data_IF_439337849440
#
_entry.id   IF_439337849440
#
_cell.length_a   1.000
_cell.length_b   1.000
_cell.length_c   1.000
_cell.angle_alpha   90.00
_cell.angle_beta   90.00
_cell.angle_gamma   90.00
#
_symmetry.space_group_name_H-M   'P 1'
#
loop_
_entity.id
_entity.type
_entity.pdbx_description
1 polymer ?
#
# COMPACT_ATOMS: atom_id res chain seq x y z
N UNK A 1 1.39 0.99 -20.05
CA UNK A 1 2.58 0.61 -18.94
C UNK A 1 2.52 1.44 -17.39
N UNK A 2 2.07 2.62 -18.07
CA UNK A 2 1.90 3.23 -16.34
C UNK A 2 0.31 3.92 -16.91
N UNK A 3 0.18 3.39 -15.42
CA UNK A 3 -1.59 4.03 -15.10
C UNK A 3 -1.87 4.44 -13.85
N UNK A 4 -2.74 5.03 -13.01
CA UNK A 4 -3.12 5.60 -11.72
C UNK A 4 -4.44 4.42 -11.30
N UNK A 5 -4.17 4.36 -9.87
CA UNK A 5 -5.11 3.43 -9.40
C UNK A 5 -4.95 3.36 -7.74
N UNK A 6 -5.54 2.92 -6.92
CA UNK A 6 -5.58 3.16 -5.41
C UNK A 6 -4.83 1.54 -4.64
N UNK A 7 -3.81 2.63 -4.14
CA UNK A 7 -3.40 1.52 -3.06
C UNK A 7 -3.79 1.48 -1.69
N UNK A 8 -3.83 0.88 -0.95
CA UNK A 8 -4.13 0.73 0.47
C UNK A 8 -2.80 0.74 1.23
N UNK A 9 -2.03 1.88 1.60
CA UNK A 9 -1.13 1.76 2.17
C UNK A 9 -0.86 2.34 3.46
N UNK A 10 0.37 2.04 4.02
CA UNK A 10 0.38 2.27 5.73
C UNK A 10 0.59 3.75 5.34
N UNK A 11 0.05 4.40 6.60
CA UNK A 11 -0.01 5.98 6.19
C UNK A 11 0.02 6.41 7.69
N UNK A 12 1.39 7.43 7.98
CA UNK A 12 1.54 8.29 8.95
C UNK A 12 0.43 9.34 9.16
N UNK A 13 -0.58 9.75 9.86
CA UNK A 13 -1.21 11.24 10.00
C UNK A 13 -0.55 11.99 10.61
N UNK A 14 0.51 11.65 11.32
CA UNK A 14 1.25 12.40 12.03
C UNK A 14 2.19 13.28 11.22
N UNK A 15 2.48 12.33 10.02
CA UNK A 15 3.61 12.87 9.26
C UNK A 15 3.35 13.27 8.14
N UNK A 16 1.66 13.06 7.97
CA UNK A 16 0.67 13.08 6.40
C UNK A 16 1.49 12.64 5.41
N UNK A 17 2.02 11.48 5.51
CA UNK A 17 3.20 10.54 4.59
C UNK A 17 2.66 9.30 4.59
N UNK A 18 2.81 8.11 3.47
CA UNK A 18 2.78 6.69 3.25
C UNK A 18 3.97 6.67 3.38
N UNK A 19 4.19 5.42 4.01
CA UNK A 19 5.32 4.48 4.52
C UNK A 19 5.73 3.53 3.75
N UNK A 20 6.96 3.23 3.67
CA UNK A 20 7.34 2.23 2.85
C UNK A 20 7.03 0.72 3.52
N UNK A 21 7.03 -0.19 3.32
CA UNK A 21 7.00 -1.24 4.34
C UNK A 21 8.40 -1.36 4.83
N UNK A 22 9.78 -1.30 4.45
CA UNK A 22 11.02 -0.99 4.51
C UNK A 22 10.86 -0.52 6.29
N UNK A 23 9.94 0.89 5.79
CA UNK A 23 9.98 1.80 6.87
C UNK A 23 8.72 1.73 8.23
N UNK A 24 7.99 0.56 7.91
CA UNK A 24 6.89 -0.31 8.84
C UNK A 24 7.46 -0.96 10.00
N UNK A 25 8.41 -1.74 8.83
CA UNK A 25 9.10 -2.72 9.62
C UNK A 25 9.55 -2.50 10.70
N UNK A 26 10.47 -1.29 10.81
CA UNK A 26 11.33 -0.59 12.20
C UNK A 26 10.34 -0.66 13.45
N UNK A 27 9.04 0.02 13.05
CA UNK A 27 8.57 0.76 14.11
C UNK A 27 7.27 -0.33 14.91
N UNK A 28 7.00 -1.92 14.63
CA UNK A 28 6.68 -2.83 15.64
C UNK A 28 6.22 -2.19 16.75
N UNK A 29 5.60 -2.27 17.70
CA UNK A 29 5.58 -2.54 18.95
C UNK A 29 3.69 -3.53 19.60
N UNK A 30 3.77 -3.78 20.44
CA UNK A 30 2.88 -4.36 21.50
C UNK A 30 2.11 -3.31 21.89
N UNK A 31 0.76 -2.94 20.85
CA UNK A 31 -0.32 -2.37 21.10
C UNK A 31 -1.69 -3.27 21.87
N UNK A 32 -2.16 -2.16 22.95
CA UNK A 32 -3.60 -2.83 23.64
C UNK A 32 -4.88 -1.98 23.24
N UNK A 33 -5.19 -2.95 22.09
CA UNK A 33 -6.73 -1.85 22.00
C UNK A 33 -8.09 -2.63 22.71
N UNK A 34 -9.37 -1.88 22.34
CA UNK A 34 -10.24 -2.04 22.48
C UNK A 34 -10.67 -3.26 21.35
N UNK A 35 -11.07 -4.09 21.31
CA UNK A 35 -11.57 -4.73 20.09
C UNK A 35 -13.12 -5.03 20.69
N UNK A 36 -13.59 -4.71 19.29
CA UNK A 36 -15.37 -5.17 19.83
C UNK A 36 -16.35 -6.29 18.95
N UNK A 37 -17.23 -6.77 19.31
CA UNK A 37 -17.93 -7.54 18.47
C UNK A 37 -19.17 -6.58 18.30
N UNK A 38 -19.74 -7.11 17.17
CA UNK A 38 -21.07 -6.12 16.48
C UNK A 38 -21.97 -7.07 15.90
N UNK A 39 -23.01 -7.03 15.53
CA UNK A 39 -23.79 -6.93 15.04
C UNK A 39 -24.49 -6.92 13.93
N UNK A 40 -24.48 -7.67 12.35
CA UNK A 40 -25.01 -6.93 10.80
C UNK A 40 -26.37 -8.06 10.94
N UNK A 41 -27.05 -7.34 10.93
CA UNK A 41 -28.30 -7.92 10.29
C UNK A 41 -28.08 -8.57 8.36
N UNK A 42 -28.74 -9.51 8.28
CA UNK A 42 -28.72 -10.05 6.54
C UNK A 42 -30.54 -9.74 6.29
N UNK A 43 -30.55 -9.63 4.71
CA UNK A 43 -31.78 -9.61 4.57
C UNK A 43 -32.93 -10.91 5.28
N UNK A 44 -32.48 -12.38 5.48
CA UNK A 44 -33.51 -12.98 5.95
C UNK A 44 -33.50 -12.98 7.54
N UNK A 45 -32.71 -12.11 8.00
CA UNK A 45 -33.00 -11.58 9.01
C UNK A 45 -32.14 -12.31 10.54
N UNK A 46 -30.91 -12.95 10.07
CA UNK A 46 -30.23 -13.15 10.90
C UNK A 46 -29.03 -12.38 11.15
N UNK A 47 -28.48 -12.69 12.11
CA UNK A 47 -27.65 -11.70 12.49
C UNK A 47 -26.11 -12.44 13.03
N UNK A 48 -25.11 -11.70 11.64
CA UNK A 48 -23.66 -11.82 11.77
C UNK A 48 -22.99 -11.30 12.69
N UNK A 49 -22.16 -12.18 13.77
CA UNK A 49 -21.40 -11.28 14.50
C UNK A 49 -19.62 -11.11 13.78
N UNK A 50 -19.66 -9.51 14.32
CA UNK A 50 -18.35 -9.53 13.21
C UNK A 50 -17.33 -8.73 14.42
N UNK A 51 -15.98 -9.18 14.10
CA UNK A 51 -14.98 -8.73 15.68
C UNK A 51 -14.34 -7.74 14.65
N UNK A 52 -13.93 -6.52 15.24
CA UNK A 52 -12.75 -5.81 14.67
C UNK A 52 -11.80 -4.92 16.38
N UNK A 53 -10.95 -4.74 15.91
CA UNK A 53 -10.38 -3.84 16.69
C UNK A 53 -9.61 -2.40 16.33
N UNK A 54 -10.68 -2.03 15.09
CA UNK A 54 -10.50 -0.81 15.15
C UNK A 54 -11.90 -0.34 14.10
N UNK A 55 -12.77 0.08 15.22
CA UNK A 55 -14.83 0.71 15.49
C UNK A 55 -13.95 1.72 14.56
N UNK A 56 -12.92 2.83 14.44
CA UNK A 56 -13.05 3.82 13.53
C UNK A 56 -13.48 3.45 12.35
N UNK A 57 -13.18 2.20 11.45
CA UNK A 57 -13.05 1.75 9.92
C UNK A 57 -14.61 1.48 9.91
N UNK A 58 -15.87 1.28 10.60
CA UNK A 58 -17.00 0.38 10.78
C UNK A 58 -18.40 1.78 10.06
N UNK A 59 -17.81 3.47 9.83
CA UNK A 59 -18.60 4.05 9.49
C UNK A 59 -18.34 3.89 7.69
N UNK A 60 -16.98 3.16 7.09
CA UNK A 60 -16.55 2.91 6.01
C UNK A 60 -16.97 1.73 5.80
N UNK A 61 -17.53 0.69 5.95
CA UNK A 61 -17.92 -0.95 6.01
C UNK A 61 -18.74 -0.62 4.73
N UNK A 62 -18.28 -1.46 3.53
CA UNK A 62 -18.94 -1.65 2.31
C UNK A 62 -19.09 -3.33 2.58
N UNK A 63 -18.65 -4.29 2.76
CA UNK A 63 -18.85 -5.42 2.64
C UNK A 63 -18.32 -6.02 3.56
N UNK A 64 -19.19 -8.05 3.96
CA UNK A 64 -18.47 -8.56 5.07
C UNK A 64 -17.83 -9.87 4.22
N UNK A 65 -16.83 -10.00 5.01
CA UNK A 65 -16.09 -11.76 4.16
C UNK A 65 -16.62 -12.94 5.39
N UNK A 66 -16.69 -13.89 4.35
CA UNK A 66 -16.42 -15.28 5.39
C UNK A 66 -15.82 -15.94 4.25
N UNK A 67 -15.01 -16.92 5.08
CA UNK A 67 -14.43 -18.54 4.31
C UNK A 67 -15.25 -19.44 4.31
N UNK A 68 -14.97 -19.70 2.27
CA UNK A 68 -16.25 -20.36 1.88
C UNK A 68 -16.32 -21.77 2.47
N UNK A 69 -15.49 -22.41 3.25
CA UNK A 69 -15.03 -23.79 3.67
C UNK A 69 -15.29 -24.00 5.27
N UNK A 70 -16.05 -22.72 5.55
CA UNK A 70 -15.26 -22.35 6.89
C UNK A 70 -17.11 -22.94 7.52
N UNK A 71 -17.07 -23.61 8.43
CA UNK A 71 -18.48 -24.20 9.24
C UNK A 71 -19.05 -23.09 10.09
N UNK A 72 -19.83 -22.21 10.09
CA UNK A 72 -20.79 -21.33 10.63
C UNK A 72 -21.69 -21.84 11.46
N UNK A 73 -22.22 -21.52 12.94
CA UNK A 73 -22.92 -22.10 13.68
C UNK A 73 -24.00 -20.87 13.39
N UNK A 74 -25.02 -21.50 13.73
CA UNK A 74 -26.00 -20.97 13.93
C UNK A 74 -27.01 -20.81 15.03
N UNK A 75 -26.85 -20.19 16.10
CA UNK A 75 -27.38 -19.97 17.26
C UNK A 75 -28.91 -19.25 17.04
N UNK A 76 -30.10 -19.57 18.44
CA UNK A 76 -31.00 -19.40 18.57
C UNK A 76 -31.43 -18.94 20.09
N UNK A 77 -31.78 -17.34 20.14
CA UNK A 77 -32.22 -17.26 21.40
C UNK A 77 -33.62 -16.04 20.91
N UNK A 78 -34.49 -16.81 21.62
CA UNK A 78 -36.12 -16.01 21.27
C UNK A 78 -36.31 -15.72 20.28
N UNK A 79 -36.66 -16.84 19.51
CA UNK A 79 -36.68 -16.43 18.04
C UNK A 79 -35.21 -15.68 17.02
N UNK A 80 -34.74 -15.44 17.63
CA UNK A 80 -33.45 -14.31 16.72
C UNK A 80 -32.17 -15.16 16.79
N UNK A 81 -31.83 -15.50 15.39
CA UNK A 81 -30.44 -16.11 14.80
C UNK A 81 -29.04 -15.58 14.89
N UNK A 82 -28.03 -15.75 15.44
CA UNK A 82 -27.17 -15.14 15.58
C UNK A 82 -26.27 -16.18 14.89
N UNK A 83 -25.09 -16.03 13.97
CA UNK A 83 -24.43 -16.45 12.95
C UNK A 83 -22.87 -16.56 13.48
N UNK A 84 -22.05 -17.29 13.90
CA UNK A 84 -20.49 -16.80 13.93
C UNK A 84 -19.62 -18.36 13.43
N UNK A 85 -18.25 -18.76 13.53
CA UNK A 85 -17.58 -19.76 12.68
C UNK A 85 -17.85 -20.71 13.98
N UNK A 86 -17.85 -22.01 13.65
CA UNK A 86 -18.23 -23.15 14.76
C UNK A 86 -16.95 -23.20 15.91
N UNK A 87 -15.71 -22.42 14.97
CA UNK A 87 -14.38 -23.19 15.87
C UNK A 87 -14.78 -22.28 17.10
N UNK A 88 -15.15 -21.02 16.83
CA UNK A 88 -15.10 -19.82 18.28
C UNK A 88 -16.29 -20.17 18.90
N UNK A 89 -16.86 -20.42 18.93
CA UNK A 89 -17.88 -20.57 20.14
C UNK A 89 -17.68 -20.21 21.35
N UNK A 90 -16.41 -21.60 21.24
CA UNK A 90 -16.11 -21.28 23.14
C UNK A 90 -15.80 -19.93 23.58
N UNK A 91 -15.36 -19.06 22.91
CA UNK A 91 -15.39 -17.67 23.07
C UNK A 91 -16.41 -16.34 23.37
N UNK A 92 -17.35 -16.75 23.10
CA UNK A 92 -18.96 -16.20 23.15
C UNK A 92 -20.14 -17.23 24.06
N UNK A 93 -19.53 -18.25 24.78
CA UNK A 93 -20.47 -18.25 25.21
C UNK A 93 -21.34 -17.55 26.57
N UNK A 94 -20.71 -16.85 27.08
CA UNK A 94 -21.25 -15.65 28.01
C UNK A 94 -22.53 -15.09 27.49
N UNK A 95 -21.94 -14.51 26.02
CA UNK A 95 -22.91 -13.95 24.78
C UNK A 95 -23.94 -14.43 24.67
N UNK A 96 -23.96 -16.41 24.62
CA UNK A 96 -24.74 -16.89 24.01
C UNK A 96 -25.51 -17.75 25.05
N UNK A 97 -25.46 -17.55 25.95
CA UNK A 97 -25.67 -18.54 27.57
C UNK A 97 -27.05 -18.96 27.27
N UNK A 98 -27.68 -18.18 26.68
CA UNK A 98 -29.66 -18.89 26.62
C UNK A 98 -29.70 -18.90 25.13
N UNK A 99 -28.50 -18.86 24.12
CA UNK A 99 -29.04 -19.35 22.93
C UNK A 99 -28.93 -20.78 22.69
N UNK A 100 -29.30 -21.78 21.65
CA UNK A 100 -29.23 -22.50 21.34
C UNK A 100 -28.90 -23.11 19.86
N UNK A 101 -28.04 -24.12 19.19
CA UNK A 101 -27.56 -24.50 18.03
C UNK A 101 -28.82 -25.13 17.57
N UNK A 102 -29.46 -24.44 16.10
CA UNK A 102 -30.21 -24.80 15.72
C UNK A 102 -29.71 -25.00 14.18
N UNK A 103 -28.38 -25.40 13.97
CA UNK A 103 -27.98 -25.39 12.68
C UNK A 103 -26.10 -24.93 12.12
N UNK A 104 -25.79 -25.61 11.48
CA UNK A 104 -24.49 -25.20 11.07
C UNK A 104 -25.15 -25.15 8.99
N UNK A 105 -23.98 -23.45 8.73
CA UNK A 105 -24.12 -23.89 7.33
C UNK A 105 -22.43 -23.68 7.02
N UNK A 106 -22.67 -23.72 5.91
CA UNK A 106 -20.86 -23.27 4.77
C UNK A 106 -21.01 -21.89 4.63
N UNK A 107 -19.96 -20.91 4.86
CA UNK A 107 -19.66 -19.71 4.69
C UNK A 107 -20.31 -19.32 3.23
N UNK A 108 -20.08 -20.81 2.08
CA UNK A 108 -20.34 -20.26 0.77
C UNK A 108 -22.06 -20.21 1.06
N UNK A 109 -22.80 -20.52 1.89
CA UNK A 109 -24.35 -20.35 2.14
C UNK A 109 -24.33 -19.18 2.18
N UNK A 110 -23.58 -18.34 2.63
CA UNK A 110 -23.89 -16.58 2.68
C UNK A 110 -23.49 -15.89 2.08
N UNK A 111 -22.50 -16.16 0.69
CA UNK A 111 -22.01 -15.56 -0.20
C UNK A 111 -23.23 -14.78 -1.29
N UNK A 112 -23.45 -13.39 -1.28
CA UNK A 112 -23.80 -12.83 -2.28
C UNK A 112 -25.22 -11.99 -1.42
N UNK A 113 -25.28 -12.90 0.33
CA UNK A 113 -26.46 -12.53 1.04
C UNK A 113 -26.38 -10.80 1.26
N UNK A 114 -27.17 -10.14 0.93
CA UNK A 114 -27.54 -7.96 1.68
C UNK A 114 -27.57 -8.39 2.75
N UNK A 115 -27.08 -7.26 3.43
CA UNK A 115 -27.39 -6.71 5.15
C UNK A 115 -27.24 -5.80 5.37
N UNK A 116 -28.12 -4.82 5.87
CA UNK A 116 -28.14 -3.50 6.32
C UNK A 116 -27.26 -2.85 6.68
N UNK A 117 -26.63 -1.57 6.64
CA UNK A 117 -25.60 -1.22 6.49
C UNK A 117 -25.42 -0.20 8.09
N UNK A 118 -24.44 -0.76 9.22
CA UNK A 118 -25.18 -0.60 10.17
C UNK A 118 -24.88 1.66 10.62
N UNK A 119 -23.99 2.23 9.52
CA UNK A 119 -24.20 3.50 9.28
C UNK A 119 -25.04 3.95 7.92
N UNK A 120 -25.59 5.42 8.40
CA UNK A 120 -26.19 6.00 7.13
C UNK A 120 -25.33 6.18 5.79
N UNK A 121 -23.90 6.91 6.05
CA UNK A 121 -23.09 7.18 5.24
C UNK A 121 -23.13 7.24 3.69
N UNK A 122 -22.64 6.35 3.32
CA UNK A 122 -22.46 5.34 1.81
C UNK A 122 -23.64 4.35 1.63
N UNK A 123 -25.34 4.55 1.53
CA UNK A 123 -26.08 3.44 1.87
C UNK A 123 -26.45 3.74 0.29
N UNK A 124 -25.84 5.31 -0.23
CA UNK A 124 -26.25 4.99 -1.96
C UNK A 124 -25.61 3.80 -2.82
N UNK A 125 -24.34 3.56 -2.15
CA UNK A 125 -23.23 2.36 -2.76
C UNK A 125 -23.88 0.95 -2.95
N UNK A 126 -25.04 0.74 -2.30
CA UNK A 126 -25.84 -0.30 -2.50
C UNK A 126 -26.04 -0.69 -3.71
N UNK A 127 -26.88 0.26 -5.04
CA UNK A 127 -26.94 0.19 -6.15
C UNK A 127 -25.35 -0.11 -7.13
N UNK A 128 -24.33 -0.17 -6.37
CA UNK A 128 -23.53 -0.37 -7.00
C UNK A 128 -22.93 -1.74 -6.22
N UNK A 129 -23.50 -2.45 -5.35
CA UNK A 129 -23.18 -3.82 -5.18
C UNK A 129 -22.79 -4.40 -3.58
N UNK A 130 -22.73 -2.72 -3.04
CA UNK A 130 -21.77 -2.60 -1.83
C UNK A 130 -23.41 -3.20 -0.84
N UNK A 131 -22.52 -3.52 0.68
CA UNK A 131 -23.22 -4.31 1.92
C UNK A 131 -23.93 -5.61 1.39
N UNK A 132 -23.07 -6.78 0.77
CA UNK A 132 -23.27 -7.86 0.49
C UNK A 132 -22.01 -8.63 1.25
N UNK A 133 -22.03 -9.95 1.47
CA UNK A 133 -21.19 -10.87 2.08
C UNK A 133 -20.26 -11.63 0.86
N UNK A 134 -19.17 -11.42 1.12
CA UNK A 134 -17.70 -12.23 0.08
C UNK A 134 -17.18 -12.93 0.76
N UNK A 135 -16.82 -13.80 -0.55
CA UNK A 135 -15.77 -14.80 0.20
C UNK A 135 -14.50 -14.41 0.06
N UNK A 136 -13.71 -14.79 1.55
CA UNK A 136 -11.95 -14.12 1.63
C UNK A 136 -11.41 -15.27 2.06
N UNK A 137 -9.84 -15.52 1.22
CA UNK A 137 -9.30 -16.84 1.83
C UNK A 137 -8.59 -16.21 2.78
N UNK A 138 -8.76 -15.12 3.30
CA UNK A 138 -7.96 -14.26 4.38
C UNK A 138 -8.50 -14.36 5.83
N UNK A 139 -10.07 -15.05 5.49
CA UNK A 139 -10.73 -15.22 6.82
C UNK A 139 -10.51 -16.27 7.61
N UNK A 140 -9.90 -16.49 8.42
CA UNK A 140 -9.39 -17.23 9.46
C UNK A 140 -10.26 -17.72 10.69
N UNK A 141 -10.18 -18.48 11.61
CA UNK A 141 -10.93 -19.41 12.51
C UNK A 141 -9.80 -18.96 14.34
N UNK A 142 -8.76 -18.41 13.85
CA UNK A 142 -7.76 -18.00 14.99
C UNK A 142 -8.13 -17.44 15.67
N UNK A 143 -8.62 -15.98 15.62
CA UNK A 143 -9.34 -15.05 16.56
C UNK A 143 -10.50 -14.87 15.94
N UNK A 144 -11.43 -13.63 16.48
CA UNK A 144 -12.46 -13.20 16.12
C UNK A 144 -13.91 -13.56 16.40
N UNK A 145 -14.73 -13.61 15.17
CA UNK A 145 -16.06 -14.35 14.86
C UNK A 145 -15.70 -15.11 13.62
N UNK A 146 -14.90 -15.23 12.82
CA UNK A 146 -14.67 -16.07 11.45
C UNK A 146 -15.56 -15.16 10.55
N UNK A 147 -15.77 -13.83 10.77
CA UNK A 147 -16.80 -13.27 9.57
C UNK A 147 -15.42 -11.85 9.95
N UNK A 148 -15.01 -11.05 9.00
CA UNK A 148 -14.22 -10.16 8.83
C UNK A 148 -15.08 -8.90 8.06
N UNK A 149 -15.74 -7.58 9.18
CA UNK A 149 -16.01 -6.28 8.25
C UNK A 149 -14.95 -5.81 7.28
N UNK A 150 -15.65 -5.62 5.90
CA UNK A 150 -14.53 -4.69 4.81
C UNK A 150 -14.73 -3.31 4.47
N UNK A 151 -13.49 -2.90 5.03
CA UNK A 151 -13.48 -1.29 4.45
C UNK A 151 -12.44 -1.05 3.43
N UNK A 152 -12.76 -1.14 2.38
CA UNK A 152 -11.91 -1.10 1.31
C UNK A 152 -10.99 0.23 0.58
N UNK A 153 -11.08 0.78 1.61
CA UNK A 153 -10.52 2.28 2.19
C UNK A 153 -9.16 1.80 3.20
N UNK A 154 -9.12 1.06 4.21
CA UNK A 154 -8.32 1.03 4.63
C UNK A 154 -7.98 -0.19 5.44
N UNK A 155 -7.97 -1.04 4.60
CA UNK A 155 -7.58 -2.65 4.24
C UNK A 155 -6.91 -3.28 3.02
N UNK A 156 -5.93 -3.99 3.15
CA UNK A 156 -5.36 -4.33 1.78
C UNK A 156 -5.95 -5.54 1.08
N UNK A 157 -6.29 -6.53 1.81
CA UNK A 157 -7.18 -7.47 1.60
C UNK A 157 -8.42 -7.29 1.58
N UNK A 158 -9.01 -6.04 2.47
CA UNK A 158 -10.36 -5.35 2.02
C UNK A 158 -10.64 -5.10 0.25
N UNK A 159 -9.56 -4.34 0.07
CA UNK A 159 -9.39 -3.58 -0.99
C UNK A 159 -9.37 -5.04 -2.32
N UNK A 160 -8.61 -5.74 -2.15
CA UNK A 160 -8.47 -6.88 -2.99
C UNK A 160 -9.14 -7.82 -2.80
N UNK A 161 -10.22 -7.97 -1.87
CA UNK A 161 -11.36 -8.86 -1.97
C UNK A 161 -12.91 -7.45 -2.68
N UNK A 162 -12.61 -6.76 -2.33
CA UNK A 162 -13.84 -5.72 -3.25
C UNK A 162 -13.46 -5.56 -4.99
N UNK A 163 -12.14 -5.70 -5.12
CA UNK A 163 -11.59 -5.24 -6.69
C UNK A 163 -11.85 -6.59 -7.17
N UNK A 164 -11.73 -8.16 -6.64
CA UNK A 164 -11.98 -9.15 -6.73
C UNK A 164 -13.45 -9.62 -7.19
N UNK A 165 -14.40 -8.59 -6.78
CA UNK A 165 -15.53 -9.19 -6.85
C UNK A 165 -16.40 -7.87 -7.99
N UNK A 166 -15.80 -7.00 -7.97
CA UNK A 166 -15.94 -6.07 -8.80
C UNK A 166 -14.64 -5.10 -9.49
N UNK A 167 -13.84 -4.91 -10.20
CA UNK A 167 -13.18 -4.35 -10.82
C UNK A 167 -13.03 -3.03 -10.32
N UNK A 168 -13.94 -2.18 -10.63
CA UNK A 168 -14.39 -0.65 -10.45
C UNK A 168 -15.53 -0.29 -8.92
N UNK A 169 -15.22 -1.64 -7.99
CA UNK A 169 -15.84 -1.26 -6.96
C UNK A 169 -15.58 -0.23 -6.44
N UNK A 170 -16.46 0.54 -6.04
CA UNK A 170 -15.93 2.30 -5.30
C UNK A 170 -15.43 2.09 -3.88
N UNK A 171 -14.40 3.05 -3.39
CA UNK A 171 -13.23 2.95 -2.43
C UNK A 171 -13.62 4.26 -1.81
N UNK A 172 -13.99 4.04 -0.86
CA UNK A 172 -14.45 5.02 -0.08
C UNK A 172 -13.67 5.02 1.19
N UNK A 173 -12.84 6.32 1.09
CA UNK A 173 -11.52 6.78 2.23
C UNK A 173 -11.81 8.03 2.82
N UNK A 174 -13.13 8.40 4.02
CA UNK A 174 -13.41 9.36 4.24
C UNK A 174 -12.35 9.94 5.52
N UNK A 175 -11.37 9.70 5.08
CA UNK A 175 -10.17 10.24 6.06
C UNK A 175 -8.91 11.01 5.86
N UNK A 176 -8.23 12.55 6.15
CA UNK A 176 -7.46 13.51 5.14
C UNK A 176 -6.03 13.13 5.41
N UNK A 177 -5.05 13.71 5.28
CA UNK A 177 -4.15 13.59 5.20
C UNK A 177 -4.08 13.81 6.55
N UNK A 178 -4.28 14.19 7.89
CA UNK A 178 -4.11 14.20 9.34
C UNK A 178 -4.89 13.44 9.83
N UNK A 179 -5.19 12.20 9.39
CA UNK A 179 -6.04 10.82 10.34
C UNK A 179 -7.32 11.47 10.58
N UNK A 180 -7.98 12.65 10.07
CA UNK A 180 -9.14 13.02 10.58
C UNK A 180 -10.43 13.04 9.39
N UNK A 181 -11.37 12.49 10.23
CA UNK A 181 -12.42 12.56 9.16
C UNK A 181 -13.40 13.86 8.61
N UNK A 182 -13.66 13.47 7.18
CA UNK A 182 -14.11 14.48 6.12
C UNK A 182 -15.48 14.53 6.64
N UNK A 183 -16.21 15.96 5.60
CA UNK A 183 -17.58 16.03 5.67
C UNK A 183 -18.13 15.05 5.09
N UNK A 184 -18.37 13.54 4.33
CA UNK A 184 -18.29 12.22 4.27
C UNK A 184 -19.02 11.56 5.33
N UNK A 185 -18.41 11.79 6.38
CA UNK A 185 -18.77 11.45 7.52
C UNK A 185 -18.75 12.37 8.65
N UNK A 186 -20.14 13.24 7.89
CA UNK A 186 -20.59 14.75 9.20
C UNK A 186 -20.38 13.92 10.71
N UNK A 187 -20.89 13.29 11.39
CA UNK A 187 -20.84 13.54 12.81
C UNK A 187 -19.78 12.97 13.46
N UNK A 188 -18.61 12.96 12.52
CA UNK A 188 -17.12 13.13 13.26
C UNK A 188 -15.94 13.20 12.56
N UNK A 189 -16.42 14.64 11.98
CA UNK A 189 -15.92 16.04 10.90
C UNK A 189 -14.97 16.48 11.72
N UNK A 190 -13.74 16.28 11.09
CA UNK A 190 -12.59 16.80 11.79
C UNK A 190 -12.29 16.14 12.88
N UNK A 191 -12.22 15.57 13.54
CA UNK A 191 -12.13 14.65 14.88
C UNK A 191 -11.11 13.41 14.07
N UNK A 192 -9.94 13.07 14.95
CA UNK A 192 -8.38 12.31 14.54
C UNK A 192 -9.27 10.87 14.73
N UNK A 193 -9.21 9.45 13.78
CA UNK A 193 -10.08 8.73 13.93
C UNK A 193 -9.95 7.73 15.10
N UNK A 194 -8.69 7.78 16.04
CA UNK A 194 -8.59 7.00 17.26
C UNK A 194 -8.96 7.80 18.33
N UNK A 195 -9.65 9.30 18.08
CA UNK A 195 -10.29 9.56 18.86
C UNK A 195 -11.85 9.31 18.79
N UNK A 196 -12.44 8.45 17.62
CA UNK A 196 -13.92 8.33 17.36
C UNK A 196 -13.85 6.99 18.13
N UNK A 197 -12.95 5.81 18.38
CA UNK A 197 -13.70 4.79 18.77
C UNK A 197 -14.43 4.88 20.01
N UNK A 198 -14.24 5.44 21.10
CA UNK A 198 -15.16 5.68 22.26
C UNK A 198 -16.38 5.92 21.68
N UNK A 199 -16.80 7.15 21.45
CA UNK A 199 -18.10 7.50 20.53
C UNK A 199 -18.68 6.64 20.00
N UNK A 200 -17.86 5.73 18.63
CA UNK A 200 -18.35 4.86 17.85
C UNK A 200 -18.75 3.86 19.05
N UNK A 201 -17.68 3.35 19.65
CA UNK A 201 -18.59 2.13 20.67
C UNK A 201 -20.10 2.80 21.26
N UNK A 202 -20.12 3.19 21.71
CA UNK A 202 -20.86 4.29 22.76
C UNK A 202 -22.73 4.43 21.88
N UNK A 203 -22.24 4.93 20.52
CA UNK A 203 -23.28 4.48 19.75
C UNK A 203 -23.98 3.24 19.02
N UNK A 204 -23.23 2.35 19.12
CA UNK A 204 -23.17 1.00 18.81
C UNK A 204 -23.98 0.34 20.51
N UNK A 205 -23.61 0.39 21.31
CA UNK A 205 -23.80 0.10 22.68
C UNK A 205 -25.81 0.81 23.13
N UNK A 206 -25.79 1.98 22.34
CA UNK A 206 -27.29 2.32 22.54
C UNK A 206 -28.41 1.73 21.29
N UNK A 207 -27.33 1.85 20.32
CA UNK A 207 -28.29 1.13 19.12
C UNK A 207 -28.87 -0.31 19.47
N UNK A 208 -27.81 -1.08 20.81
CA UNK A 208 -28.31 -2.96 20.83
C UNK A 208 -27.27 -3.47 20.08
N UNK A 209 -26.63 -2.67 19.43
CA UNK A 209 -25.57 -3.54 18.20
C UNK A 209 -24.40 -4.42 18.77
N UNK A 210 -23.74 -3.81 20.05
CA UNK A 210 -22.73 -3.96 20.60
C UNK A 210 -22.84 -5.18 21.85
N UNK A 211 -22.16 -6.54 21.08
CA UNK A 211 -22.17 -7.64 21.26
C UNK A 211 -21.41 -7.83 22.92
N UNK A 212 -19.87 -7.56 22.60
CA UNK A 212 -18.75 -7.89 23.08
C UNK A 212 -17.85 -6.49 23.29
N UNK A 213 -17.12 -6.22 24.55
CA UNK A 213 -15.89 -5.98 24.07
C UNK A 213 -14.87 -6.12 25.12
N UNK A 214 -13.93 -6.32 24.80
CA UNK A 214 -12.65 -6.73 25.36
C UNK A 214 -11.11 -6.01 24.74
N UNK A 215 -10.19 -6.26 25.73
CA UNK A 215 -8.81 -5.48 25.33
C UNK A 215 -7.98 -6.84 24.74
N UNK A 216 -7.76 -6.27 23.75
CA UNK A 216 -6.81 -7.36 22.65
C UNK A 216 -5.33 -6.57 22.60
N UNK A 217 -4.45 -7.21 23.26
CA UNK A 217 -3.18 -6.76 22.59
C UNK A 217 -2.49 -8.04 21.28
N UNK A 218 -2.01 -6.82 20.70
CA UNK A 218 -1.36 -7.52 19.35
C UNK A 218 -0.40 -6.32 19.00
N UNK A 219 0.61 -6.98 18.25
CA UNK A 219 2.01 -5.79 17.39
C UNK A 219 1.24 -5.60 16.61
N UNK A 220 1.36 -3.94 16.70
CA UNK A 220 1.20 -2.67 15.48
C UNK A 220 1.76 -2.19 15.22
N UNK A 221 1.58 -1.46 13.76
CA UNK A 221 3.10 -0.65 13.23
C UNK A 221 2.74 0.99 14.04
N UNK A 222 3.77 1.34 13.98
CA UNK A 222 3.85 2.84 14.73
C UNK A 222 4.99 3.32 13.63
N UNK A 223 4.45 5.22 13.35
CA UNK A 223 5.85 5.38 12.92
C UNK A 223 7.20 5.34 13.36
N UNK A 224 8.24 4.77 12.43
CA UNK A 224 9.45 5.30 13.12
C UNK A 224 10.04 6.38 13.22
N UNK A 225 9.21 7.63 12.84
CA UNK A 225 9.83 8.90 13.36
C UNK A 225 9.13 9.75 13.85
N UNK A 226 7.34 9.47 13.87
CA UNK A 226 6.96 10.29 14.80
C UNK A 226 6.28 9.65 16.65
N UNK A 227 6.72 8.19 16.45
CA UNK A 227 6.11 7.22 17.54
C UNK A 227 4.64 7.32 17.40
N UNK A 228 3.80 7.44 16.43
CA UNK A 228 2.50 7.52 16.38
C UNK A 228 2.04 6.01 15.37
N UNK A 229 0.55 5.83 16.35
CA UNK A 229 0.68 4.51 15.37
C UNK A 229 0.27 4.44 14.31
N UNK A 230 0.32 4.05 13.11
CA UNK A 230 0.15 4.02 11.56
C UNK A 230 -1.38 3.72 11.56
N UNK A 231 -2.19 3.98 10.03
CA UNK A 231 -3.25 3.40 9.54
C UNK A 231 -3.25 3.22 8.51
N UNK A 232 -3.47 2.36 7.93
CA UNK A 232 -3.92 1.86 6.67
C UNK A 232 -4.85 2.54 5.73
N UNK A 233 -4.41 3.64 4.65
CA UNK A 233 -5.19 4.57 3.82
C UNK A 233 -4.85 4.13 2.70
N UNK A 234 -6.70 4.22 1.65
CA UNK A 234 -6.51 3.71 0.35
C UNK A 234 -5.99 5.19 -0.37
N UNK A 235 -4.79 5.22 -1.28
CA UNK A 235 -4.88 6.85 -1.99
C UNK A 235 -3.92 6.33 -3.40
N UNK A 236 -4.51 7.42 -4.28
CA UNK A 236 -4.43 7.38 -5.32
C UNK A 236 -2.95 7.50 -5.42
N UNK A 237 -2.36 6.45 -6.57
CA UNK A 237 -0.61 6.65 -7.01
C UNK A 237 -0.62 6.01 -8.37
N UNK A 238 0.54 6.32 -8.47
CA UNK A 238 0.83 5.99 -10.21
C UNK A 238 1.68 4.59 -10.44
N UNK A 239 1.48 3.84 -11.14
CA UNK A 239 2.55 2.46 -11.20
C UNK A 239 2.76 2.37 -12.48
N UNK A 240 3.99 2.09 -11.85
CA UNK A 240 4.62 1.15 -13.57
C UNK A 240 4.09 -0.23 -13.62
N UNK A 241 3.25 -0.89 -14.64
CA UNK A 241 2.34 -2.15 -14.50
C UNK A 241 3.19 -3.46 -14.71
N UNK A 242 4.52 -3.52 -13.85
CA UNK A 242 5.27 -4.79 -13.95
C UNK A 242 4.64 -5.92 -13.98
N UNK A 243 3.56 -6.46 -13.91
CA UNK A 243 2.99 -7.68 -14.06
C UNK A 243 2.82 -8.00 -15.57
N UNK A 244 3.14 -7.00 -16.58
CA UNK A 244 2.93 -6.89 -17.69
C UNK A 244 4.09 -7.58 -18.63
N UNK A 245 5.57 -7.53 -17.85
CA UNK A 245 6.23 -8.10 -18.71
C UNK A 245 7.47 -8.54 -17.62
N UNK A 246 6.70 -8.97 -16.77
CA UNK A 246 7.66 -9.85 -15.39
C UNK A 246 8.35 -10.78 -15.94
N UNK A 247 7.99 -11.76 -16.56
CA UNK A 247 8.12 -12.90 -17.08
C UNK A 247 9.69 -12.41 -18.78
N UNK A 248 9.67 -11.33 -18.64
CA UNK A 248 10.65 -10.67 -19.82
C UNK A 248 12.19 -10.23 -18.42
N UNK A 249 11.67 -10.16 -17.40
CA UNK A 249 12.58 -9.29 -16.22
C UNK A 249 12.80 -11.07 -16.33
N UNK A 250 12.50 -11.81 -15.70
CA UNK A 250 12.89 -12.76 -15.32
C UNK A 250 14.14 -13.73 -16.59
N UNK A 251 13.83 -13.25 -17.79
CA UNK A 251 14.23 -13.83 -18.67
C UNK A 251 15.73 -13.20 -18.85
N UNK A 252 15.38 -11.63 -19.19
CA UNK A 252 16.72 -11.00 -18.89
C UNK A 252 17.77 -11.14 -17.65
N UNK A 253 17.18 -11.18 -16.68
CA UNK A 253 18.16 -11.95 -15.69
C UNK A 253 18.56 -13.45 -15.91
N UNK A 254 18.92 -14.19 -16.51
CA UNK A 254 19.20 -15.42 -16.93
C UNK A 254 20.35 -14.43 -18.28
N UNK A 255 20.56 -13.73 -18.70
CA UNK A 255 21.29 -13.03 -18.96
C UNK A 255 22.97 -12.57 -18.27
N UNK A 256 22.64 -12.11 -17.42
CA UNK A 256 23.40 -11.59 -15.97
C UNK A 256 24.09 -12.34 -15.42
N UNK A 257 25.61 -12.18 -15.48
CA UNK A 257 26.35 -13.00 -14.28
C UNK A 257 26.64 -12.22 -13.01
N UNK A 258 26.09 -13.38 -12.53
CA UNK A 258 26.11 -12.81 -10.76
C UNK A 258 27.56 -13.36 -9.81
N UNK A 259 27.98 -12.38 -9.02
CA UNK A 259 29.01 -13.00 -8.12
C UNK A 259 28.63 -12.48 -6.90
N UNK A 260 27.77 -13.68 -5.69
CA UNK A 260 28.04 -15.04 -6.14
C UNK A 260 26.57 -15.61 -7.10
N UNK A 261 26.81 -16.98 -7.32
CA UNK A 261 25.98 -17.19 -8.73
C UNK A 261 24.13 -17.40 -8.22
N UNK A 262 24.43 -17.94 -6.64
CA UNK A 262 22.92 -17.86 -5.79
C UNK A 262 22.25 -17.05 -6.30
N UNK A 263 22.96 -15.77 -6.04
CA UNK A 263 21.86 -14.41 -6.23
C UNK A 263 20.98 -14.73 -7.22
N UNK A 264 21.08 -15.20 -8.60
CA UNK A 264 20.34 -15.24 -10.01
C UNK A 264 19.53 -15.23 -9.58
N UNK A 265 19.54 -16.96 -9.44
CA UNK A 265 17.77 -18.05 -9.73
C UNK A 265 17.63 -17.81 -7.59
N UNK A 266 18.07 -17.41 -6.91
CA UNK A 266 17.55 -17.35 -5.58
C UNK A 266 17.08 -16.08 -5.29
N UNK A 267 17.65 -15.15 -4.02
CA UNK A 267 17.37 -13.73 -3.33
C UNK A 267 16.62 -13.02 -4.56
N UNK A 268 17.58 -12.72 -6.07
CA UNK A 268 16.95 -12.13 -6.68
C UNK A 268 15.86 -12.90 -7.42
N UNK A 269 15.97 -13.80 -8.48
CA UNK A 269 15.13 -14.51 -9.29
C UNK A 269 13.46 -14.71 -8.97
N UNK A 270 13.70 -15.03 -7.88
CA UNK A 270 12.52 -15.25 -6.73
C UNK A 270 11.50 -14.39 -6.28
N UNK A 271 12.31 -12.54 -6.20
CA UNK A 271 11.73 -11.59 -5.91
C UNK A 271 11.17 -11.49 -7.47
N UNK A 272 11.96 -11.83 -8.53
CA UNK A 272 11.72 -10.90 -9.91
C UNK A 272 10.00 -11.76 -10.08
N UNK A 273 10.15 -13.24 -10.00
CA UNK A 273 9.20 -14.14 -10.22
C UNK A 273 7.78 -13.36 -9.77
N UNK A 274 7.72 -13.38 -8.39
CA UNK A 274 6.59 -12.54 -7.29
C UNK A 274 6.74 -11.54 -7.60
N UNK A 275 7.31 -10.27 -8.48
CA UNK A 275 7.21 -9.27 -8.74
C UNK A 275 6.06 -8.68 -8.87
N UNK A 276 5.46 -7.28 -8.27
CA UNK A 276 4.17 -6.71 -8.17
C UNK A 276 4.32 -5.67 -9.27
N UNK A 277 2.80 -4.48 -9.23
CA UNK A 277 3.21 -3.34 -9.76
C UNK A 277 3.69 -2.30 -8.62
N UNK A 278 5.06 -1.74 -9.34
CA UNK A 278 5.47 -0.79 -8.84
C UNK A 278 4.99 0.71 -8.38
N UNK A 279 4.32 0.65 -7.78
CA UNK A 279 3.89 2.51 -7.19
C UNK A 279 5.32 3.17 -7.68
N UNK A 280 5.36 4.35 -8.15
CA UNK A 280 6.26 5.42 -8.59
C UNK A 280 6.28 6.70 -8.08
N UNK A 281 5.06 6.59 -7.42
CA UNK A 281 4.30 8.20 -6.95
C UNK A 281 4.87 8.11 -5.64
N UNK A 282 4.87 9.40 -4.80
CA UNK A 282 5.53 9.66 -3.73
C UNK A 282 4.45 11.14 -3.20
N UNK A 283 3.87 11.29 -2.13
CA UNK A 283 3.02 12.52 -1.76
C UNK A 283 4.55 13.24 -0.79
N UNK A 284 5.14 14.04 -1.54
CA UNK A 284 6.22 14.74 -0.82
C UNK A 284 6.75 16.18 -1.42
N UNK A 285 7.15 17.14 -1.31
CA UNK A 285 7.02 18.22 -1.59
C UNK A 285 9.04 18.50 -2.55
N UNK A 286 9.32 17.66 -2.08
CA UNK A 286 10.97 17.53 -2.74
C UNK A 286 11.22 15.87 -3.54
N UNK A 287 11.87 16.24 -4.73
CA UNK A 287 11.73 15.29 -5.97
C UNK A 287 11.21 15.73 -7.13
N UNK A 288 11.91 14.65 -7.85
CA UNK A 288 11.53 14.61 -9.67
C UNK A 288 10.03 14.92 -9.75
N UNK A 289 9.26 15.92 -10.42
CA UNK A 289 8.11 16.56 -10.30
C UNK A 289 7.31 15.35 -11.69
N UNK A 290 6.34 14.41 -11.11
CA UNK A 290 5.84 13.68 -12.09
C UNK A 290 5.26 14.57 -13.46
N UNK A 291 5.76 14.44 -14.94
CA UNK A 291 5.00 15.15 -16.06
C UNK A 291 3.33 14.92 -16.46
N UNK A 292 2.96 14.85 -15.34
CA UNK A 292 1.34 14.49 -15.90
C UNK A 292 0.28 15.60 -15.35
N UNK A 293 -0.44 15.85 -16.37
CA UNK A 293 -1.63 17.01 -16.02
C UNK A 293 -2.92 16.34 -16.08
N UNK A 294 -3.72 16.68 -14.93
CA UNK A 294 -5.16 16.47 -15.33
C UNK A 294 -5.82 17.15 -15.14
N UNK A 295 -7.29 17.38 -15.68
CA UNK A 295 -8.18 18.48 -15.46
C UNK A 295 -8.77 18.12 -14.20
N UNK A 296 -9.53 19.60 -13.85
CA UNK A 296 -9.46 19.57 -12.23
C UNK A 296 -11.16 19.89 -12.53
N UNK A 297 -11.99 19.07 -13.58
CA UNK A 297 -13.35 18.53 -13.40
C UNK A 297 -13.50 17.93 -13.97
N UNK A 298 -14.15 16.02 -13.24
CA UNK A 298 -14.28 15.26 -13.33
C UNK A 298 -15.91 14.94 -14.69
N UNK A 299 -16.05 16.72 -15.12
CA UNK A 299 -17.56 16.26 -16.50
C UNK A 299 -16.30 16.38 -17.26
N UNK A 300 -15.29 16.66 -17.52
CA UNK A 300 -14.43 16.93 -18.71
C UNK A 300 -12.92 16.19 -18.09
N UNK A 301 -12.87 14.52 -18.18
CA UNK A 301 -11.97 14.02 -17.27
C UNK A 301 -11.02 14.28 -18.75
N UNK A 302 -9.59 14.25 -18.64
CA UNK A 302 -8.08 14.62 -19.58
C UNK A 302 -6.82 14.63 -18.61
N UNK A 303 -5.75 13.31 -19.31
CA UNK A 303 -4.84 13.73 -18.61
C UNK A 303 -4.09 13.36 -20.06
N UNK A 304 -2.83 14.77 -19.63
CA UNK A 304 -1.89 14.86 -20.80
C UNK A 304 -0.40 14.54 -19.85
N UNK A 305 0.01 13.77 -20.82
CA UNK A 305 1.24 13.61 -20.23
C UNK A 305 2.64 14.05 -20.99
N UNK A 306 3.80 14.97 -20.30
CA UNK A 306 5.04 15.73 -21.29
C UNK A 306 6.29 15.30 -20.97
N UNK A 307 6.32 14.70 -22.25
CA UNK A 307 7.85 13.78 -22.27
C UNK A 307 9.28 15.03 -22.37
N UNK A 308 8.62 16.00 -22.82
CA UNK A 308 9.80 17.78 -22.97
C UNK A 308 9.17 18.77 -22.43
N UNK A 309 10.28 19.71 -22.28
CA UNK A 309 10.66 21.34 -22.19
C UNK A 309 9.41 21.87 -23.46
N UNK A 310 10.19 21.19 -24.90
CA UNK A 310 9.42 21.33 -25.98
C UNK A 310 8.42 21.49 -25.94
N UNK A 311 7.88 19.90 -25.80
CA UNK A 311 6.55 19.83 -26.06
C UNK A 311 5.49 20.52 -24.91
N UNK A 312 5.84 20.86 -23.69
CA UNK A 312 5.48 22.10 -22.99
C UNK A 312 4.62 23.01 -23.68
N UNK A 313 5.99 23.77 -24.21
CA UNK A 313 5.77 24.85 -24.62
C UNK A 313 4.93 24.98 -25.86
N UNK A 314 5.32 23.70 -26.96
CA UNK A 314 4.56 23.48 -28.24
C UNK A 314 2.83 23.49 -27.38
N UNK A 315 2.55 22.68 -26.81
CA UNK A 315 0.93 22.13 -26.70
C UNK A 315 0.40 23.49 -25.55
N UNK A 316 1.39 24.23 -24.98
CA UNK A 316 0.20 24.72 -23.65
C UNK A 316 0.85 26.72 -24.21
N UNK A 317 1.72 26.77 -24.88
CA UNK A 317 2.38 28.26 -25.12
C UNK A 317 3.43 28.42 -23.95
N UNK A 318 3.47 27.77 -22.70
CA UNK A 318 3.82 27.89 -21.60
C UNK A 318 5.69 27.79 -21.38
N UNK A 319 6.47 28.83 -21.19
CA UNK A 319 7.81 28.22 -21.10
C UNK A 319 8.62 28.12 -19.84
N UNK A 320 8.61 27.07 -19.84
CA UNK A 320 9.50 26.61 -18.67
C UNK A 320 11.15 26.49 -18.66
N UNK A 321 11.50 27.10 -17.50
CA UNK A 321 12.86 26.97 -17.24
C UNK A 321 13.27 26.52 -15.75
N UNK A 322 12.35 26.15 -14.87
CA UNK A 322 13.03 25.42 -14.14
C UNK A 322 11.84 24.13 -14.00
N UNK A 323 11.98 22.69 -14.04
CA UNK A 323 11.23 21.66 -13.53
C UNK A 323 10.79 21.06 -12.25
N UNK A 324 11.71 21.96 -11.11
CA UNK A 324 11.47 22.08 -9.93
C UNK A 324 10.07 22.44 -8.96
N UNK A 325 9.68 22.29 -8.29
CA UNK A 325 8.41 22.29 -7.49
C UNK A 325 8.97 23.62 -6.73
N UNK A 326 8.53 24.89 -6.59
CA UNK A 326 6.94 24.95 -7.07
C UNK A 326 6.89 25.62 -8.58
N UNK A 327 7.92 25.56 -9.17
CA UNK A 327 7.90 26.51 -10.72
C UNK A 327 7.05 25.61 -11.74
N UNK A 328 7.47 24.07 -11.65
CA UNK A 328 6.45 23.23 -12.52
C UNK A 328 4.86 23.25 -12.12
N UNK A 329 4.34 23.82 -11.03
CA UNK A 329 3.31 23.33 -10.47
C UNK A 329 2.44 24.98 -10.93
N UNK A 330 3.10 25.59 -11.47
CA UNK A 330 2.69 26.75 -12.10
C UNK A 330 2.17 27.34 -13.51
N UNK A 331 2.93 25.48 -14.45
CA UNK A 331 1.81 25.59 -15.87
C UNK A 331 0.68 24.96 -15.68
N UNK A 332 0.02 25.55 -15.54
CA UNK A 332 -1.51 25.53 -15.57
C UNK A 332 -2.30 26.08 -16.93
N UNK A 333 -2.80 25.34 -17.98
CA UNK A 333 -3.72 26.04 -19.04
C UNK A 333 -5.00 25.37 -19.28
N UNK A 334 -5.78 25.78 -19.79
CA UNK A 334 -7.26 25.81 -20.18
C UNK A 334 -7.56 24.34 -20.53
N UNK A 335 -8.56 23.30 -19.85
CA UNK A 335 -8.54 22.02 -20.57
C UNK A 335 -9.23 22.40 -22.40
N UNK A 336 -8.60 21.65 -23.14
CA UNK A 336 -9.33 21.72 -24.48
C UNK A 336 -10.74 21.28 -24.82
N UNK A 337 -10.71 19.73 -23.71
CA UNK A 337 -12.13 19.44 -23.96
C UNK A 337 -13.29 20.18 -23.15
N UNK A 338 -13.30 21.06 -22.64
CA UNK A 338 -13.98 21.97 -21.68
C UNK A 338 -14.43 23.21 -23.06
N UNK A 339 -15.56 23.43 -23.83
CA UNK A 339 -15.82 24.68 -24.45
C UNK A 339 -15.92 25.86 -23.91
N UNK A 340 -16.47 25.79 -22.44
CA UNK A 340 -16.41 26.89 -21.52
C UNK A 340 -15.36 27.66 -21.20
N UNK A 341 -13.86 26.98 -21.49
CA UNK A 341 -12.68 27.35 -20.98
C UNK A 341 -12.39 27.62 -19.60
N UNK A 342 -13.03 26.74 -18.44
CA UNK A 342 -13.33 27.46 -17.22
C UNK A 342 -12.62 25.82 -16.47
N UNK A 343 -12.66 24.70 -16.90
CA UNK A 343 -11.71 23.62 -16.33
C UNK A 343 -10.16 23.88 -17.02
N UNK A 344 -9.63 23.81 -15.66
CA UNK A 344 -8.23 23.91 -16.07
C UNK A 344 -7.49 22.81 -15.91
N UNK A 345 -5.92 22.36 -16.73
CA UNK A 345 -5.33 21.16 -16.36
C UNK A 345 -4.28 21.59 -15.58
N UNK A 346 -4.09 20.49 -14.86
CA UNK A 346 -3.27 20.83 -13.18
C UNK A 346 -2.02 19.98 -13.33
N UNK A 347 -1.40 20.21 -12.85
CA UNK A 347 0.08 18.60 -12.81
C UNK A 347 -0.66 17.95 -11.46
N UNK A 348 0.01 16.91 -11.43
CA UNK A 348 -0.50 15.91 -10.17
C UNK A 348 0.21 16.84 -9.03
N UNK A 349 0.44 16.87 -8.52
CA UNK A 349 0.58 17.02 -6.88
C UNK A 349 2.44 16.07 -6.73
N UNK A 350 2.60 14.75 -6.92
CA UNK A 350 3.06 13.89 -6.82
C UNK A 350 4.60 14.47 -7.32
N UNK A 351 5.35 13.75 -6.81
CA UNK A 351 6.96 13.58 -7.26
C UNK A 351 7.38 11.78 -7.12
N UNK A 352 8.45 11.80 -7.84
CA UNK A 352 8.44 10.23 -8.27
C UNK A 352 9.44 9.71 -7.09
N UNK A 353 8.79 8.76 -6.79
CA UNK A 353 9.98 7.80 -6.07
C UNK A 353 11.45 7.65 -6.19
N UNK A 354 12.70 8.39 -5.91
CA UNK A 354 14.22 8.01 -5.89
C UNK A 354 14.62 7.35 -6.34
N UNK A 355 13.70 5.50 -6.13
CA UNK A 355 14.05 4.70 -6.88
C UNK A 355 13.56 4.47 -8.45
N UNK A 356 12.85 5.42 -8.70
CA UNK A 356 12.78 5.54 -10.00
C UNK A 356 14.12 6.17 -10.76
N UNK A 357 13.89 7.33 -10.12
CA UNK A 357 15.73 8.28 -10.70
C UNK A 357 16.42 7.46 -10.51
N UNK A 358 16.86 6.73 -9.79
CA UNK A 358 18.22 5.93 -9.35
C UNK A 358 18.18 4.64 -10.62
N UNK A 359 17.04 3.96 -10.63
CA UNK A 359 17.08 3.10 -12.09
C UNK A 359 16.36 3.58 -13.32
N UNK A 360 16.67 4.92 -13.29
CA UNK A 360 16.67 6.00 -14.92
C UNK A 360 18.12 6.20 -15.01
N UNK A 361 18.76 6.06 -14.26
CA UNK A 361 20.83 6.76 -14.48
C UNK A 361 21.35 6.45 -15.38
N UNK A 362 21.10 4.87 -15.91
CA UNK A 362 21.92 4.34 -17.49
C UNK A 362 21.57 5.69 -18.52
N UNK A 363 20.35 6.31 -18.60
CA UNK A 363 19.65 7.24 -19.40
C UNK A 363 19.40 8.41 -18.88
N UNK A 364 19.43 8.62 -17.79
CA UNK A 364 19.41 9.94 -17.55
C UNK A 364 20.31 10.57 -17.51
N UNK A 365 21.81 10.49 -17.30
CA UNK A 365 23.08 10.94 -17.39
C UNK A 365 23.49 11.47 -18.19
N UNK A 366 23.03 11.22 -19.56
CA UNK A 366 23.09 10.81 -21.01
C UNK A 366 22.15 11.95 -21.94
N UNK A 367 21.18 12.20 -20.97
CA UNK A 367 20.01 12.73 -21.31
C UNK A 367 19.57 12.02 -22.67
N UNK A 368 19.52 10.77 -22.94
CA UNK A 368 18.79 10.02 -23.50
C UNK A 368 17.41 9.73 -23.44
N UNK A 369 16.44 10.41 -24.71
CA UNK A 369 17.21 9.81 -26.46
C UNK A 369 17.35 11.14 -26.92
N UNK A 370 17.38 12.39 -26.06
CA UNK A 370 17.46 13.62 -26.82
C UNK A 370 19.10 14.15 -27.49
N UNK A 371 19.87 13.68 -26.52
CA UNK A 371 21.43 13.77 -26.76
C UNK A 371 21.73 12.50 -26.81
N UNK A 372 23.09 12.36 -26.72
CA UNK A 372 24.10 11.47 -26.95
C UNK A 372 23.59 9.71 -26.82
N UNK A 373 22.47 9.95 -28.48
CA UNK A 373 21.99 8.54 -28.91
C UNK A 373 22.90 7.44 -28.70
N UNK A 374 23.75 7.78 -29.70
CA UNK A 374 25.07 6.73 -30.06
C UNK A 374 25.82 6.14 -29.13
N UNK A 375 26.26 7.28 -28.56
CA UNK A 375 26.97 6.94 -27.26
C UNK A 375 26.27 5.79 -26.00
N UNK A 376 24.91 5.92 -26.01
CA UNK A 376 24.35 4.96 -24.85
C UNK A 376 24.02 4.01 -25.75
N UNK A 377 23.53 3.90 -27.31
CA UNK A 377 23.82 2.96 -27.80
C UNK A 377 24.80 1.79 -27.36
N UNK A 378 26.15 2.29 -27.59
CA UNK A 378 27.46 1.99 -27.53
C UNK A 378 27.62 1.00 -26.31
N UNK A 379 27.39 2.00 -25.23
CA UNK A 379 27.69 1.75 -23.86
C UNK A 379 26.41 0.85 -23.21
N UNK A 380 24.99 0.97 -23.49
CA UNK A 380 24.38 0.12 -23.13
C UNK A 380 23.91 -0.81 -23.36
N UNK A 381 23.87 -2.34 -22.58
CA UNK A 381 23.68 -2.26 -20.93
C UNK A 381 25.31 -2.34 -20.21
N UNK A 382 25.71 -1.26 -19.21
CA UNK A 382 26.39 -2.04 -18.04
C UNK A 382 27.49 -2.45 -18.20
N UNK A 383 28.87 -2.68 -18.46
CA UNK A 383 29.27 -3.88 -18.57
C UNK A 383 29.59 -4.78 -16.64
N UNK A 384 29.44 -3.92 -15.76
CA UNK A 384 29.33 -4.82 -14.64
C UNK A 384 28.60 -3.21 -13.76
N UNK A 385 28.14 -3.77 -12.09
CA UNK A 385 27.79 -2.87 -11.01
C UNK A 385 28.10 -3.73 -9.80
N UNK A 386 27.81 -2.46 -8.66
CA UNK A 386 28.70 -3.82 -7.45
C UNK A 386 27.87 -2.88 -6.26
N UNK A 387 26.99 -3.39 -5.61
CA UNK A 387 26.21 -2.90 -4.42
C UNK A 387 25.97 -4.33 -3.37
N UNK A 388 25.31 -3.60 -2.61
CA UNK A 388 25.65 -4.56 -1.54
C UNK A 388 23.93 -6.06 -1.36
N UNK A 389 23.75 -7.05 -0.89
CA UNK A 389 22.72 -7.64 -1.27
C UNK A 389 21.24 -7.03 -0.90
N UNK A 390 21.40 -6.26 -0.20
CA UNK A 390 19.95 -4.85 -0.13
C UNK A 390 19.46 -4.63 -1.25
N UNK A 391 20.15 -4.48 -2.03
CA UNK A 391 19.76 -3.43 -3.42
C UNK A 391 19.26 -4.59 -4.33
N UNK A 392 19.39 -5.91 -4.13
CA UNK A 392 18.15 -6.80 -4.84
C UNK A 392 16.96 -6.69 -5.15
N UNK A 393 16.43 -5.88 -3.91
CA UNK A 393 15.24 -5.30 -3.51
C UNK A 393 15.48 -3.65 -3.60
N UNK A 394 16.13 -2.97 -4.21
CA UNK A 394 16.76 -1.32 -4.07
C UNK A 394 17.12 -1.63 -5.58
N UNK A 395 17.98 -0.88 -6.06
CA UNK A 395 18.83 -0.46 -7.07
C UNK A 395 18.73 -1.60 -8.29
N UNK A 396 18.97 -2.92 -7.79
CA UNK A 396 19.00 -3.77 -9.21
C UNK A 396 17.48 -4.14 -9.75
N UNK A 397 16.94 -4.17 -8.83
CA UNK A 397 15.67 -3.94 -9.36
C UNK A 397 15.19 -3.01 -10.03
N UNK A 398 15.05 -1.71 -9.36
CA UNK A 398 14.85 -0.56 -10.46
C UNK A 398 15.04 -0.58 -11.81
N UNK A 399 16.45 -0.78 -11.72
CA UNK A 399 17.21 -0.41 -13.17
C UNK A 399 16.70 -1.59 -13.92
N UNK A 400 16.23 -2.99 -13.49
CA UNK A 400 15.66 -4.38 -14.25
C UNK A 400 14.27 -3.94 -15.24
N UNK A 401 13.89 -3.40 -13.88
CA UNK A 401 12.43 -2.95 -14.10
C UNK A 401 12.28 -1.98 -15.64
N UNK A 402 12.97 -0.92 -15.13
CA UNK A 402 13.22 0.08 -16.23
C UNK A 402 13.63 -0.29 -17.77
N UNK A 403 14.69 -0.87 -17.26
CA UNK A 403 15.45 -1.66 -18.47
C UNK A 403 14.46 -2.69 -19.28
N UNK A 404 13.73 -2.97 -18.66
CA UNK A 404 13.56 -3.98 -19.46
C UNK A 404 11.91 -3.62 -19.73
N UNK A 405 11.21 -2.40 -19.08
CA UNK A 405 10.04 -1.61 -19.77
C UNK A 405 10.58 -1.02 -21.09
N UNK A 406 11.57 -0.55 -21.09
CA UNK A 406 11.74 0.38 -22.16
C UNK A 406 12.80 -0.43 -23.42
N UNK A 407 13.26 -1.22 -22.78
CA UNK A 407 14.26 -1.53 -24.10
C UNK A 407 14.33 -3.10 -24.04
N UNK A 408 13.81 -4.37 -23.21
CA UNK A 408 13.42 -5.49 -23.40
C UNK A 408 15.06 -6.00 -23.38
N UNK A 409 16.04 -5.68 -22.26
CA UNK A 409 17.00 -6.24 -21.96
C UNK A 409 17.75 -5.77 -20.61
N UNK A 410 18.57 -6.57 -19.92
CA UNK A 410 19.55 -6.53 -19.02
C UNK A 410 20.05 -4.89 -19.06
N UNK A 411 19.89 -4.23 -17.74
CA UNK A 411 20.55 -2.78 -17.58
C UNK A 411 22.26 -2.90 -17.16
N UNK A 412 22.49 -4.21 -17.17
CA UNK A 412 24.13 -4.54 -16.94
C UNK A 412 24.76 -5.74 -16.87
N UNK A 413 25.35 -6.27 -17.51
CA UNK A 413 26.03 -7.68 -18.01
C UNK A 413 26.46 -8.64 -16.68
N UNK A 414 26.91 -7.89 -15.39
CA UNK A 414 27.65 -8.74 -14.50
C UNK A 414 27.40 -7.73 -13.49
N UNK A 415 27.28 -8.20 -12.41
CA UNK A 415 26.79 -7.75 -11.00
C UNK A 415 27.38 -8.60 -9.61
N UNK A 416 28.17 -7.87 -8.99
CA UNK A 416 28.68 -8.15 -7.88
C UNK A 416 28.17 -7.81 -6.62
N UNK A 417 27.55 -8.64 -6.40
CA UNK A 417 26.89 -8.81 -4.81
C UNK A 417 27.08 -8.81 -3.30
N UNK A 418 27.56 -7.95 -2.95
CA UNK A 418 28.79 -8.02 -1.63
C UNK A 418 27.67 -8.30 -0.70
N UNK A 419 27.96 -8.92 0.50
CA UNK A 419 27.72 -8.90 1.87
C UNK A 419 26.99 -8.20 2.51
N UNK A 420 26.94 -8.23 3.87
CA UNK A 420 25.98 -6.85 4.48
C UNK A 420 27.34 -6.85 5.90
N UNK A 421 27.93 -5.67 6.29
CA UNK A 421 28.74 -5.53 7.52
C UNK A 421 27.78 -5.60 8.59
N UNK A 422 28.28 -6.28 9.59
CA UNK A 422 27.29 -6.43 10.69
C UNK A 422 27.95 -6.14 12.06
N UNK A 423 27.40 -5.37 12.60
CA UNK A 423 27.67 -5.04 14.43
C UNK A 423 27.98 -6.42 14.93
N UNK A 424 28.76 -6.06 15.89
CA UNK A 424 28.84 -7.55 17.15
C UNK A 424 27.28 -8.11 18.01
N UNK A 425 27.44 -9.56 18.10
CA UNK A 425 26.66 -9.79 17.72
C UNK A 425 25.44 -10.32 16.96
N UNK A 426 26.05 -10.08 15.40
CA UNK A 426 25.42 -10.07 14.29
C UNK A 426 24.26 -9.46 13.77
N UNK A 427 23.82 -8.16 14.27
CA UNK A 427 22.72 -7.10 13.71
C UNK A 427 23.58 -6.60 12.64
N UNK A 428 22.33 -6.27 11.50
CA UNK A 428 22.62 -5.42 10.89
C UNK A 428 22.59 -3.97 11.61
N UNK A 429 24.21 -3.12 10.77
CA UNK A 429 24.43 -2.00 10.75
C UNK A 429 23.14 -0.50 10.87
N UNK A 430 22.69 -0.20 12.11
CA UNK A 430 21.90 1.23 11.84
C UNK A 430 22.40 2.54 12.49
N UNK A 431 21.97 3.29 11.10
CA UNK A 431 21.70 4.85 11.80
C UNK A 431 21.22 4.89 13.64
N UNK A 432 19.94 4.88 13.30
CA UNK A 432 19.00 4.37 14.66
C UNK A 432 20.01 4.27 15.69
N UNK A 433 20.42 2.98 15.77
CA UNK A 433 20.75 2.22 16.84
C UNK A 433 22.49 2.75 17.15
N UNK A 434 22.84 3.68 16.59
CA UNK A 434 25.06 3.70 16.56
C UNK A 434 25.45 2.84 16.89
N UNK A 435 25.03 1.61 16.16
CA UNK A 435 25.69 0.23 16.56
C UNK A 435 27.46 -0.13 16.14
N UNK A 436 27.46 1.02 15.59
CA UNK A 436 29.54 0.90 14.06
C UNK A 436 29.76 2.05 14.89
N UNK A 437 31.14 2.02 14.89
CA UNK A 437 31.86 3.17 15.19
C UNK A 437 31.78 3.89 13.93
N UNK A 438 32.35 5.27 14.43
CA UNK A 438 32.53 6.41 13.16
C UNK A 438 33.49 6.08 12.09
N UNK A 439 33.50 5.94 10.93
CA UNK A 439 34.52 5.80 9.97
C UNK A 439 35.75 6.28 10.23
N UNK A 440 35.71 7.73 10.06
CA UNK A 440 36.40 9.18 10.35
C UNK A 440 37.52 8.56 11.84
N UNK A 441 37.28 7.92 13.01
CA UNK A 441 37.99 7.55 13.76
C UNK A 441 38.78 6.07 13.46
N UNK A 442 38.00 5.39 12.62
CA UNK A 442 38.38 4.19 12.24
C UNK A 442 40.00 4.49 11.39
N UNK A 443 39.25 5.30 10.45
CA UNK A 443 40.12 5.61 9.47
C UNK A 443 41.27 6.73 9.95
N UNK A 444 41.40 7.45 11.38
CA UNK A 444 42.60 7.94 12.07
C UNK A 444 43.15 6.96 13.01
N UNK A 445 42.34 6.13 13.14
CA UNK A 445 43.23 5.06 14.09
C UNK A 445 43.98 3.87 13.32
N UNK A 446 43.71 3.40 12.01
CA UNK A 446 44.40 2.65 11.80
C UNK A 446 44.69 2.49 9.67
N UNK A 447 43.72 3.41 10.08
CA UNK A 447 43.97 4.15 7.99
C UNK A 447 43.38 3.51 7.14
N UNK A 448 43.04 4.21 6.46
CA UNK A 448 42.18 3.67 5.32
C UNK A 448 42.75 1.88 4.16
N UNK A 449 43.95 2.13 4.61
CA UNK A 449 44.70 0.64 3.51
C UNK A 449 44.48 -0.05 4.56
N UNK A 450 44.29 -0.59 5.84
CA UNK A 450 43.83 -1.05 6.59
C UNK A 450 42.37 -2.08 6.59
N UNK A 451 41.87 -0.34 6.71
CA UNK A 451 40.25 -0.46 7.08
C UNK A 451 39.65 -1.32 5.37
N UNK A 452 40.45 -1.23 3.97
CA UNK A 452 40.19 -1.64 3.09
C UNK A 452 40.67 -2.82 2.47
N UNK A 453 41.61 -3.34 2.92
CA UNK A 453 42.07 -4.81 3.09
C UNK A 453 41.27 -5.78 4.09
N UNK A 454 40.89 -4.95 5.48
CA UNK A 454 39.96 -5.90 5.85
C UNK A 454 38.76 -6.20 5.36
N UNK A 455 37.61 -5.06 4.72
CA UNK A 455 36.69 -5.35 3.91
C UNK A 455 36.79 -6.25 2.76
N UNK A 456 37.77 -6.24 1.84
CA UNK A 456 38.03 -6.99 0.90
C UNK A 456 38.22 -8.45 0.90
N UNK A 457 38.92 -8.68 2.12
CA UNK A 457 39.00 -9.91 2.47
C UNK A 457 38.30 -10.58 3.46
N UNK A 458 37.82 -9.76 4.15
CA UNK A 458 36.22 -10.42 4.52
C UNK A 458 35.68 -11.89 3.90
N UNK A 459 35.65 -12.80 4.23
CA UNK A 459 34.83 -13.91 3.92
C UNK A 459 33.08 -13.46 4.15
N UNK A 460 32.47 -12.64 3.40
CA UNK A 460 30.96 -12.09 3.49
C UNK A 460 30.49 -12.59 2.20
#
# INVERSE_FOLDING_TARGET
>A
MVYEDYRVLPYSWAAETPLSNFEVNQGYQDKTDNAITVMFTLENGMKMLVWTTTPWTLPSNLMLAVGKDIDYAVMEEDGQKYVLAQALLGRYKKQLEHATQVGTMKGADFVGMAYEPMFPYFKHLKEKGAFRVLSGEFVSTEDGTGIVHIAPGFGQDDFEACRAYDENFPVVCPVDEAGKFTAEVPDYQGKQVFETNEPIMQLLKEKGILVKKEQYTHSYPFCWRTDTPLIYKAMSSWFVKVTDFRDDMVRNNQQITWVPEHIKDGRFGKWLEGARDWSISRNRFWGTPIPVWKSDNPQFPRIDVFGSVAEIKEKTGIEVTNLHKPYIDEVVYPNPDDPSGKTMMRRVGDVFDCWFESGSMPYAQVHYPFDNKEWFENHFPADFIVEAMDQTRGWFYTLTVLSTALHNRPAFKNCICTGLLMAEGGQKLSKRLKNYPDPNEVLGSIGSDALRWFLVSSPV
#
